data_IF_704264758811
#
_entry.id   IF_704264758811
#
_cell.length_a   1.000
_cell.length_b   1.000
_cell.length_c   1.000
_cell.angle_alpha   90.00
_cell.angle_beta   90.00
_cell.angle_gamma   90.00
#
_symmetry.space_group_name_H-M   'P 1'
#
loop_
_entity.id
_entity.type
_entity.pdbx_description
1 polymer ?
#
# COMPACT_ATOMS: atom_id res chain seq x y z
N UNK A 1 -17.03 -8.55 -13.66
CA UNK A 1 -17.45 -7.26 -13.09
C UNK A 1 -16.34 -6.71 -12.61
N UNK A 2 -15.33 -5.39 -13.01
CA UNK A 2 -14.19 -5.37 -12.29
C UNK A 2 -14.57 -4.95 -10.68
N UNK A 3 -13.61 -5.29 -9.96
CA UNK A 3 -13.59 -4.45 -8.63
C UNK A 3 -12.37 -4.06 -8.47
N UNK A 4 -12.37 -3.18 -7.49
CA UNK A 4 -10.95 -2.80 -6.62
C UNK A 4 -10.32 -4.13 -6.30
N UNK A 5 -10.54 -5.15 -5.89
CA UNK A 5 -9.78 -6.63 -5.32
C UNK A 5 -9.33 -7.26 -6.62
N UNK A 6 -10.21 -7.20 -7.86
CA UNK A 6 -9.63 -7.89 -9.12
C UNK A 6 -8.87 -6.94 -9.92
N UNK A 7 -9.40 -5.73 -9.81
CA UNK A 7 -8.49 -4.66 -10.39
C UNK A 7 -6.76 -4.85 -9.63
N UNK A 8 -6.53 -4.67 -8.46
CA UNK A 8 -5.37 -4.91 -7.68
C UNK A 8 -4.65 -6.14 -7.80
N UNK A 9 -5.25 -7.35 -7.68
CA UNK A 9 -4.86 -8.43 -8.24
C UNK A 9 -4.36 -8.50 -9.72
N UNK A 10 -5.00 -8.33 -10.77
CA UNK A 10 -5.29 -7.87 -12.08
C UNK A 10 -3.17 -7.02 -12.18
N UNK A 11 -3.20 -5.67 -11.29
CA UNK A 11 -2.49 -5.46 -11.57
C UNK A 11 -0.56 -5.81 -10.76
N UNK A 12 -1.21 -6.54 -9.89
CA UNK A 12 -0.11 -6.95 -8.87
C UNK A 12 0.49 -8.04 -9.53
N UNK A 13 -0.70 -9.20 -10.61
CA UNK A 13 0.15 -10.29 -11.15
C UNK A 13 0.61 -9.40 -12.81
N UNK A 14 0.94 -8.52 -12.83
CA UNK A 14 0.86 -8.36 -14.38
C UNK A 14 2.62 -7.25 -13.94
N UNK A 15 2.22 -6.92 -12.93
CA UNK A 15 3.82 -5.96 -12.36
C UNK A 15 5.01 -6.50 -11.92
N UNK A 16 6.12 -5.67 -11.43
CA UNK A 16 7.59 -6.37 -11.94
C UNK A 16 7.94 -6.20 -10.25
N UNK A 17 6.96 -6.42 -9.29
CA UNK A 17 6.90 -6.26 -8.00
C UNK A 17 7.58 -7.56 -7.93
N UNK A 18 8.98 -7.78 -6.99
CA UNK A 18 9.62 -8.73 -6.72
C UNK A 18 9.35 -9.70 -5.28
N UNK A 19 8.21 -8.48 -4.51
CA UNK A 19 8.06 -8.75 -2.87
C UNK A 19 7.05 -9.54 -2.93
N UNK A 20 6.82 -10.64 -1.78
CA UNK A 20 5.88 -11.13 -1.11
C UNK A 20 4.65 -10.42 -1.32
N UNK A 21 3.43 -10.52 -1.63
CA UNK A 21 2.08 -9.84 -1.19
C UNK A 21 1.06 -11.30 -0.70
N UNK A 22 0.06 -10.24 -0.44
CA UNK A 22 -1.35 -10.57 0.03
C UNK A 22 -2.42 -9.58 -0.24
N UNK A 23 -3.73 -10.06 -1.26
CA UNK A 23 -4.57 -9.22 -1.41
C UNK A 23 -5.75 -10.17 -0.50
N UNK A 24 -6.71 -9.17 0.07
CA UNK A 24 -7.74 -10.04 0.65
C UNK A 24 -9.10 -8.83 0.53
N UNK A 25 -10.26 -9.63 0.18
CA UNK A 25 -11.35 -8.84 0.66
C UNK A 25 -11.88 -9.17 1.95
N UNK A 26 -12.13 -8.41 2.45
CA UNK A 26 -13.11 -8.01 4.38
C UNK A 26 -14.30 -7.99 3.88
N UNK A 27 -15.24 -8.47 3.87
CA UNK A 27 -16.99 -8.13 3.73
C UNK A 27 -17.28 -7.68 4.64
N UNK A 28 -17.04 -7.86 5.82
CA UNK A 28 -17.59 -7.14 7.35
C UNK A 28 -17.17 -6.05 7.77
N UNK A 29 -16.09 -5.51 7.32
CA UNK A 29 -15.48 -4.33 7.23
C UNK A 29 -15.38 -3.61 5.64
N UNK A 30 -15.97 -4.15 5.13
CA UNK A 30 -15.94 -3.75 3.65
C UNK A 30 -14.18 -3.26 3.41
N UNK A 31 -13.67 -3.63 2.99
CA UNK A 31 -12.13 -3.61 2.69
C UNK A 31 -11.47 -4.27 2.03
N UNK A 32 -10.89 -3.78 1.20
CA UNK A 32 -9.74 -4.58 0.13
C UNK A 32 -8.73 -4.49 0.76
N UNK A 33 -7.34 -5.58 1.55
CA UNK A 33 -6.47 -5.58 2.02
C UNK A 33 -4.80 -6.12 1.36
N UNK A 34 -4.77 -5.24 1.06
CA UNK A 34 -3.44 -5.45 0.34
C UNK A 34 -1.90 -5.58 1.26
N UNK A 35 -1.86 -6.66 1.77
CA UNK A 35 -0.55 -6.70 2.47
C UNK A 35 1.05 -7.10 1.42
N UNK A 36 2.00 -6.64 1.93
CA UNK A 36 3.40 -6.44 1.48
C UNK A 36 4.65 -7.06 2.27
N UNK A 37 5.65 -8.20 2.18
CA UNK A 37 6.25 -8.46 3.40
C UNK A 37 7.62 -8.42 2.51
N UNK A 38 8.13 -6.68 2.72
CA UNK A 38 9.54 -6.38 2.65
C UNK A 38 10.33 -7.31 3.27
N UNK A 39 11.45 -8.36 2.66
CA UNK A 39 12.55 -8.90 3.52
C UNK A 39 13.53 -7.71 4.14
N UNK A 40 13.44 -8.16 5.59
CA UNK A 40 14.88 -7.82 6.46
C UNK A 40 15.91 -8.93 6.82
N UNK A 41 16.44 -8.35 5.93
CA UNK A 41 18.05 -9.77 6.25
C UNK A 41 18.87 -9.13 7.16
N UNK A 42 19.12 -9.37 8.30
CA UNK A 42 19.22 -8.91 9.42
C UNK A 42 20.50 -9.66 9.61
N UNK A 43 21.36 -8.37 10.21
CA UNK A 43 22.86 -8.61 10.50
C UNK A 43 22.82 -8.56 11.82
N UNK A 44 23.79 -9.32 12.08
CA UNK A 44 24.47 -10.36 14.06
C UNK A 44 25.47 -7.98 14.83
N UNK A 45 25.50 -7.60 13.22
CA UNK A 45 26.08 -6.17 14.16
C UNK A 45 24.87 -5.26 14.33
N UNK A 46 24.15 -5.66 13.76
CA UNK A 46 22.82 -4.26 13.96
C UNK A 46 21.57 -4.85 14.81
N UNK A 47 21.56 -4.05 15.51
CA UNK A 47 20.15 -4.20 17.18
C UNK A 47 19.12 -3.10 16.23
N UNK A 48 17.87 -4.25 16.28
CA UNK A 48 16.53 -2.95 15.19
C UNK A 48 15.72 -3.08 16.61
N UNK A 49 15.35 -2.03 16.61
CA UNK A 49 14.51 -1.32 17.76
C UNK A 49 12.90 -1.39 17.22
N UNK A 50 11.68 -1.67 18.17
CA UNK A 50 10.66 -1.37 17.99
C UNK A 50 10.35 0.38 17.91
N UNK A 51 9.00 0.53 18.11
CA UNK A 51 8.91 2.08 18.34
C UNK A 51 8.57 2.71 20.11
N UNK A 52 9.14 1.63 20.87
CA UNK A 52 9.37 1.44 22.25
C UNK A 52 10.55 1.42 22.79
N UNK A 53 11.31 1.74 21.54
CA UNK A 53 12.84 1.30 21.89
C UNK A 53 13.23 -0.38 22.59
N UNK A 54 12.72 -1.29 22.48
CA UNK A 54 12.91 -2.26 22.60
C UNK A 54 13.43 -2.89 21.60
N UNK A 55 14.59 -3.86 21.66
CA UNK A 55 14.95 -4.78 21.01
C UNK A 55 14.51 -5.82 20.32
N UNK A 56 14.31 -5.64 18.73
CA UNK A 56 13.30 -6.39 18.32
C UNK A 56 14.27 -7.98 17.52
N UNK A 57 14.24 -9.10 18.43
CA UNK A 57 14.51 -10.32 17.77
C UNK A 57 13.93 -10.81 16.51
N UNK A 58 15.14 -11.81 15.42
CA UNK A 58 14.31 -12.22 14.42
C UNK A 58 13.20 -11.72 13.68
N UNK A 59 13.68 -10.19 13.11
CA UNK A 59 13.42 -9.93 12.08
C UNK A 59 13.45 -10.25 10.74
N UNK A 60 12.25 -11.30 10.19
CA UNK A 60 12.54 -11.30 8.53
C UNK A 60 12.16 -10.34 7.52
N UNK A 61 10.81 -9.42 8.02
CA UNK A 61 10.53 -8.04 7.29
C UNK A 61 9.50 -7.53 7.78
N UNK A 62 9.62 -6.38 6.59
CA UNK A 62 8.84 -5.36 7.27
C UNK A 62 7.35 -5.60 6.58
N UNK A 63 6.42 -5.78 7.63
CA UNK A 63 5.05 -5.50 6.82
C UNK A 63 4.70 -4.45 6.40
N UNK A 64 4.12 -3.79 5.18
CA UNK A 64 2.87 -2.70 4.90
C UNK A 64 1.62 -3.19 4.38
N UNK A 65 0.77 -2.61 4.53
CA UNK A 65 -0.30 -3.21 4.55
C UNK A 65 -1.36 -1.35 3.75
N UNK A 66 -1.94 -1.61 2.89
CA UNK A 66 -2.89 -0.96 2.46
C UNK A 66 -4.35 -1.17 2.40
N UNK A 67 -4.58 -0.42 2.78
CA UNK A 67 -6.44 -0.67 3.04
C UNK A 67 -7.40 0.21 2.19
N UNK A 68 -7.96 -0.51 1.41
CA UNK A 68 -8.69 0.65 0.69
C UNK A 68 -10.27 0.11 1.06
N UNK A 69 -10.81 1.06 0.98
CA UNK A 69 -12.24 1.76 1.79
C UNK A 69 -13.06 2.76 1.81
N UNK A 70 -14.17 2.50 1.76
CA UNK A 70 -15.11 3.65 1.20
C UNK A 70 -15.72 4.08 2.63
N UNK A 71 -15.32 2.99 4.00
CA UNK A 71 -15.62 4.17 5.34
C UNK A 71 -14.74 5.16 5.74
N UNK A 72 -15.54 6.56 5.54
CA UNK A 72 -14.45 7.55 5.64
C UNK A 72 -14.30 7.09 7.97
N UNK A 73 -12.86 7.20 8.28
CA UNK A 73 -12.42 6.58 9.11
C UNK A 73 -11.52 7.74 9.31
N UNK A 74 -11.14 8.40 10.51
CA UNK A 74 -9.69 9.64 10.29
C UNK A 74 -8.62 8.87 9.89
N UNK A 75 -7.85 9.29 9.49
CA UNK A 75 -6.91 8.35 8.90
C UNK A 75 -5.72 8.76 10.42
N UNK A 76 -6.06 7.52 10.95
CA UNK A 76 -4.96 7.08 11.83
C UNK A 76 -3.59 6.38 11.25
N UNK A 77 -2.77 6.45 11.00
CA UNK A 77 -1.35 6.77 10.34
C UNK A 77 -0.52 6.14 11.43
N UNK A 78 -0.92 4.76 11.53
CA UNK A 78 -0.19 3.16 12.50
C UNK A 78 1.00 3.07 11.53
N UNK A 79 2.40 3.06 12.00
CA UNK A 79 3.32 3.02 11.36
C UNK A 79 3.25 1.25 10.59
N UNK A 80 3.50 1.53 8.84
CA UNK A 80 3.35 0.47 7.99
C UNK A 80 1.88 0.18 7.29
N UNK A 81 0.21 1.38 8.04
CA UNK A 81 -0.70 0.71 7.75
C UNK A 81 -1.04 2.24 6.87
N UNK A 82 -1.75 2.06 5.89
CA UNK A 82 -1.75 3.20 4.94
C UNK A 82 -3.36 2.53 4.83
N UNK A 83 -4.52 3.68 5.25
CA UNK A 83 -6.08 3.45 4.75
C UNK A 83 -6.15 4.84 3.53
N UNK A 84 -6.82 3.79 2.26
CA UNK A 84 -6.62 4.43 1.47
C UNK A 84 -8.06 4.71 1.16
N UNK A 85 -8.84 5.73 0.64
CA UNK A 85 -9.87 5.72 0.36
C UNK A 85 -10.17 6.75 -0.90
N UNK A 86 -11.60 6.57 -1.79
CA UNK A 86 -12.02 7.46 -2.78
C UNK A 86 -11.96 8.75 -2.57
N UNK A 87 -11.76 9.53 -3.61
CA UNK A 87 -11.28 10.99 -3.78
C UNK A 87 -12.34 12.03 -3.62
N UNK A 88 -12.87 11.74 -4.76
CA UNK A 88 -14.03 12.67 -5.25
C UNK A 88 -15.58 12.32 -5.56
N UNK A 89 -15.72 10.37 -4.74
CA UNK A 89 -16.90 10.13 -4.61
C UNK A 89 -17.43 8.92 -3.85
N UNK A 90 -18.13 8.46 -3.24
CA UNK A 90 -18.10 7.26 -2.87
C UNK A 90 -17.82 5.80 -3.28
N UNK A 91 -17.25 5.64 -4.56
CA UNK A 91 -16.20 4.65 -5.01
C UNK A 91 -15.36 5.04 -6.11
N UNK A 92 -14.02 3.83 -5.82
CA UNK A 92 -12.91 4.52 -6.65
C UNK A 92 -13.08 4.60 -8.24
N UNK A 93 -12.76 5.20 -8.90
CA UNK A 93 -12.50 5.35 -9.78
C UNK A 93 -11.29 4.59 -10.52
N UNK A 94 -11.56 3.88 -11.64
CA UNK A 94 -10.39 2.45 -12.13
C UNK A 94 -8.92 4.23 -12.05
N UNK A 95 -9.04 5.11 -12.89
CA UNK A 95 -7.86 6.40 -12.81
C UNK A 95 -7.18 6.58 -11.44
N UNK A 96 -8.16 6.57 -10.37
CA UNK A 96 -7.60 6.88 -9.09
C UNK A 96 -6.36 5.25 -8.75
N UNK A 97 -7.01 4.31 -8.98
CA UNK A 97 -7.00 3.00 -8.42
C UNK A 97 -5.00 2.85 -9.39
N UNK A 98 -5.10 3.03 -10.65
CA UNK A 98 -3.85 3.31 -11.37
C UNK A 98 -2.89 4.30 -10.79
N UNK A 99 -3.15 5.57 -10.30
CA UNK A 99 -2.34 5.84 -9.66
C UNK A 99 -1.92 5.66 -8.24
N UNK A 100 -3.05 5.47 -7.34
CA UNK A 100 -2.56 4.73 -6.27
C UNK A 100 -1.75 3.43 -6.58
N UNK A 101 -1.62 2.46 -7.70
CA UNK A 101 -0.98 1.40 -7.81
C UNK A 101 0.65 1.65 -8.10
N UNK A 102 0.93 2.83 -8.94
CA UNK A 102 1.92 3.90 -9.05
C UNK A 102 2.30 3.90 -7.83
N UNK A 103 1.77 4.79 -6.78
CA UNK A 103 2.44 5.41 -5.68
C UNK A 103 2.67 4.49 -4.10
N UNK A 104 1.88 3.10 -4.51
CA UNK A 104 2.27 1.92 -3.72
C UNK A 104 3.59 1.19 -4.24
N UNK A 105 3.81 1.21 -5.60
CA UNK A 105 5.19 0.88 -6.24
C UNK A 105 6.09 1.63 -5.80
N UNK A 106 6.33 2.94 -6.04
CA UNK A 106 6.52 3.82 -5.26
C UNK A 106 7.73 3.49 -3.77
N UNK A 107 6.42 3.51 -3.13
CA UNK A 107 6.36 3.33 -1.64
C UNK A 107 7.78 1.96 -1.11
N UNK A 108 6.73 0.89 -2.12
CA UNK A 108 7.06 -0.08 -1.59
C UNK A 108 8.95 -0.12 -2.09
N UNK A 109 9.14 0.65 -3.51
CA UNK A 109 10.63 0.71 -3.61
C UNK A 109 11.48 1.24 -2.66
N UNK A 110 11.04 2.64 -2.16
CA UNK A 110 11.83 3.32 -1.40
C UNK A 110 11.96 2.55 0.10
N UNK A 111 10.97 2.15 0.26
CA UNK A 111 11.16 1.30 2.17
C UNK A 111 12.75 -0.26 1.29
N UNK A 112 12.27 -0.32 0.40
CA UNK A 112 13.50 -1.70 0.16
C UNK A 112 15.01 -1.20 -0.57
N UNK A 113 14.53 0.37 -0.53
CA UNK A 113 16.21 1.12 -0.33
C UNK A 113 16.14 1.40 1.22
N UNK A 114 15.51 2.37 1.73
CA UNK A 114 15.53 2.56 3.30
C UNK A 114 15.99 1.49 4.05
N UNK A 115 15.40 0.38 3.86
CA UNK A 115 15.74 -1.15 4.60
C UNK A 115 17.40 -1.73 4.84
N UNK A 116 17.83 -1.20 3.03
CA UNK A 116 18.93 -1.87 2.58
C UNK A 116 20.01 -0.42 3.35
N UNK A 117 19.75 0.15 3.47
CA UNK A 117 20.51 1.78 3.89
C UNK A 117 20.74 1.51 5.64
N UNK A 118 19.40 1.24 6.48
CA UNK A 118 19.75 0.80 7.56
C UNK A 118 20.27 -0.27 7.57
N UNK A 119 20.10 -1.54 7.25
CA UNK A 119 21.34 -2.75 7.56
C UNK A 119 22.69 -2.57 7.53
N UNK A 120 22.79 -1.20 6.32
CA UNK A 120 24.34 -0.83 6.14
C UNK A 120 24.92 0.11 7.57
N UNK A 121 23.74 0.77 8.27
CA UNK A 121 23.97 1.88 8.80
C UNK A 121 23.99 3.21 8.82
N UNK A 122 23.80 3.04 7.41
CA UNK A 122 23.84 4.58 6.64
C UNK A 122 22.64 5.47 6.94
N UNK A 123 21.44 4.71 7.76
CA UNK A 123 20.42 5.58 8.34
C UNK A 123 19.97 5.09 9.56
N UNK A 124 19.28 5.62 10.42
CA UNK A 124 18.69 5.33 11.67
C UNK A 124 17.61 4.29 11.95
N UNK A 125 16.48 4.74 10.48
CA UNK A 125 15.11 4.32 10.90
C UNK A 125 14.41 4.35 9.69
N UNK A 126 13.45 3.47 9.25
CA UNK A 126 12.43 3.53 8.07
C UNK A 126 11.36 4.37 8.34
N UNK A 127 10.96 5.55 7.50
CA UNK A 127 10.42 6.84 7.39
C UNK A 127 9.54 6.68 6.03
N UNK A 128 8.49 5.92 6.24
CA UNK A 128 7.93 6.28 5.13
C UNK A 128 6.52 6.70 4.98
N UNK A 129 6.24 7.47 4.06
CA UNK A 129 4.93 9.10 4.24
C UNK A 129 4.69 8.72 2.98
N UNK A 130 3.18 8.64 3.40
CA UNK A 130 2.30 8.55 2.18
C UNK A 130 1.97 9.75 1.14
N UNK A 131 2.33 9.97 -0.06
CA UNK A 131 2.40 11.34 -0.71
C UNK A 131 1.18 12.06 -1.01
N UNK A 132 0.06 12.16 -0.23
CA UNK A 132 -1.00 12.34 -0.89
C UNK A 132 -1.26 13.35 -1.69
N UNK A 133 0.00 14.78 -1.63
CA UNK A 133 -0.13 16.01 -2.45
C UNK A 133 -0.01 15.46 -3.67
N UNK A 134 1.07 14.48 -4.36
CA UNK A 134 1.82 13.93 -5.40
C UNK A 134 0.37 13.06 -6.15
N UNK A 135 -0.10 12.23 -5.29
CA UNK A 135 -1.50 11.58 -5.78
C UNK A 135 -2.41 12.71 -6.44
N UNK A 136 -2.55 14.04 -5.50
CA UNK A 136 -3.53 14.76 -6.35
C UNK A 136 -2.81 15.45 -7.26
N UNK A 137 -1.82 15.61 -7.49
CA UNK A 137 -1.29 16.50 -8.36
C UNK A 137 -0.97 15.73 -9.40
N UNK A 138 -0.79 13.88 -9.33
CA UNK A 138 -1.81 13.07 -10.55
C UNK A 138 -2.73 12.93 -11.44
N UNK A 139 -3.90 12.85 -10.30
CA UNK A 139 -5.05 12.91 -10.82
C UNK A 139 -5.75 14.00 -11.73
N UNK A 140 -5.02 15.36 -11.40
CA UNK A 140 -5.31 16.40 -11.46
C UNK A 140 -4.31 16.49 -13.14
N UNK A 141 -3.44 15.88 -13.27
CA UNK A 141 -2.79 16.28 -14.36
C UNK A 141 -3.18 14.80 -15.57
N UNK A 142 -3.03 13.92 -15.08
CA UNK A 142 -4.01 12.93 -15.97
C UNK A 142 -5.38 13.38 -16.66
N UNK A 143 -6.43 13.82 -15.84
CA UNK A 143 -7.52 14.51 -16.03
C UNK A 143 -7.33 15.33 -16.71
N UNK A 144 -6.30 16.73 -17.15
CA UNK A 144 -6.52 17.67 -17.90
C UNK A 144 -6.18 17.22 -18.96
N UNK A 145 -4.98 16.13 -19.45
CA UNK A 145 -4.35 15.63 -20.84
C UNK A 145 -5.92 14.15 -21.06
N UNK A 146 -6.73 14.44 -20.38
CA UNK A 146 -7.86 13.21 -20.99
C UNK A 146 -7.33 11.73 -20.97
N UNK A 147 -6.69 11.62 -19.86
CA UNK A 147 -5.95 9.99 -19.60
C UNK A 147 -6.87 9.52 -18.32
N UNK A 148 -7.51 10.18 -17.70
CA UNK A 148 -8.23 9.61 -16.53
C UNK A 148 -9.62 8.79 -16.71
N UNK A 149 -9.46 7.65 -16.13
CA UNK A 149 -10.58 6.81 -16.69
C UNK A 149 -11.13 6.98 -15.10
N UNK A 150 -12.82 7.85 -15.30
CA UNK A 150 -13.76 7.62 -14.16
C UNK A 150 -14.74 6.36 -14.28
N UNK A 151 -14.65 5.26 -14.66
CA UNK A 151 -15.23 4.38 -14.14
C UNK A 151 -14.72 3.66 -13.11
N UNK A 152 -16.40 3.89 -12.26
CA UNK A 152 -16.46 3.38 -10.98
C UNK A 152 -16.62 1.55 -10.64
N UNK A 153 -15.53 1.60 -9.59
CA UNK A 153 -15.57 0.49 -8.96
C UNK A 153 -15.89 -0.01 -7.50
N UNK A 154 -16.23 -1.18 -7.34
CA UNK A 154 -17.02 -1.25 -6.30
C UNK A 154 -15.79 -2.25 -5.64
N UNK A 155 -15.54 -2.75 -3.77
CA UNK A 155 -14.53 -2.88 -3.48
C UNK A 155 -14.41 -4.34 -3.54
N UNK A 156 -15.53 -5.02 -3.58
CA UNK A 156 -14.91 -6.00 -4.38
C UNK A 156 -16.37 -7.35 -4.40
N UNK A 157 -16.50 -8.42 -4.63
CA UNK A 157 -17.74 -9.28 -4.38
C UNK A 157 -17.41 -10.45 -3.58
N UNK A 158 -18.63 -10.65 -3.30
CA UNK A 158 -18.97 -11.79 -2.08
C UNK A 158 -18.38 -13.17 -2.61
N UNK A 159 -18.30 -13.06 -3.55
CA UNK A 159 -17.51 -14.56 -4.10
C UNK A 159 -15.77 -14.77 -3.81
N UNK A 160 -14.96 -13.48 -3.20
CA UNK A 160 -14.48 -13.85 -2.62
C UNK A 160 -13.81 -13.33 -1.24
N UNK A 161 -14.69 -13.74 -0.78
CA UNK A 161 -14.98 -13.20 0.96
C UNK A 161 -14.42 -14.49 1.90
N UNK A 162 -13.27 -13.91 2.32
CA UNK A 162 -12.52 -15.12 3.51
C UNK A 162 -13.37 -14.15 4.33
N UNK A 163 -14.27 -15.64 5.25
CA UNK A 163 -14.86 -15.84 6.87
C UNK A 163 -13.81 -15.86 7.71
#
# INVERSE_FOLDING_TARGET
>A
MQTVYTFLEETLENSHIDIPWRLSYVSVSKQVVLQTYLPVVASDEITFLDKNNQPLEGIDYLELKFIFTADHRANETVSGIFIIQPKDTEHFQKGHLDILAQEISHLLYEARLQIKELIKGERMAVDLKWQAEEVDQMITTRRAIKRYDDSLLYLGDDTNDLV
#
